data_IF_080856837070
#
_entry.id   IF_080856837070
#
_cell.length_a   1.000
_cell.length_b   1.000
_cell.length_c   1.000
_cell.angle_alpha   90.00
_cell.angle_beta   90.00
_cell.angle_gamma   90.00
#
_symmetry.space_group_name_H-M   'P 1'
#
loop_
_entity.id
_entity.type
_entity.pdbx_description
1 polymer ?
#
# COMPACT_ATOMS: atom_id res chain seq x y z
N UNK A 1 -14.41 2.19 -6.52
CA UNK A 1 -13.25 3.00 -6.45
C UNK A 1 -12.08 2.04 -6.45
N UNK A 2 -10.91 2.19 -6.95
CA UNK A 2 -9.99 1.68 -7.32
C UNK A 2 -9.43 1.35 -6.04
N UNK A 3 -8.74 -0.02 -5.12
CA UNK A 3 -8.30 -0.83 -4.29
C UNK A 3 -7.22 -1.13 -4.66
N UNK A 4 -6.21 -1.08 -3.76
CA UNK A 4 -4.32 -1.94 -3.82
C UNK A 4 -4.95 -3.16 -2.86
N UNK A 5 -5.11 -4.02 -2.96
CA UNK A 5 -5.11 -5.05 -1.97
C UNK A 5 -3.82 -5.91 -1.63
N UNK A 6 -3.25 -6.03 -1.19
CA UNK A 6 -2.23 -6.88 -0.70
C UNK A 6 -2.16 -7.93 0.13
N UNK A 7 -2.59 -9.31 -0.29
CA UNK A 7 -2.82 -10.37 0.55
C UNK A 7 -3.71 -11.68 -0.41
N UNK A 8 -4.25 -12.77 0.72
CA UNK A 8 -4.45 -13.51 -0.40
C UNK A 8 -6.33 -13.80 0.30
N UNK A 9 -7.28 -12.98 -0.46
CA UNK A 9 -8.62 -12.81 0.03
C UNK A 9 -9.33 -12.56 1.21
N UNK A 10 -9.63 -13.26 1.92
CA UNK A 10 -10.26 -13.08 3.11
C UNK A 10 -9.75 -13.25 4.52
N UNK A 11 -8.40 -13.74 4.97
CA UNK A 11 -7.78 -13.86 6.11
C UNK A 11 -7.16 -12.85 6.68
N UNK A 12 -5.96 -12.82 5.86
CA UNK A 12 -4.78 -11.42 5.98
C UNK A 12 -4.99 -10.19 4.44
N UNK A 13 -5.11 -9.50 4.83
CA UNK A 13 -4.86 -8.39 3.69
C UNK A 13 -4.49 -7.29 4.29
N UNK A 14 -3.98 -5.97 3.58
CA UNK A 14 -4.09 -4.75 3.51
C UNK A 14 -4.45 -3.96 2.37
N UNK A 15 -6.05 -3.59 2.66
CA UNK A 15 -6.36 -2.53 1.35
C UNK A 15 -6.25 -1.43 1.80
N UNK A 16 -5.77 -0.68 0.51
CA UNK A 16 -6.32 0.80 0.38
C UNK A 16 -6.63 1.87 -0.69
N UNK A 17 -7.48 2.53 -0.24
CA UNK A 17 -8.46 2.60 -1.41
C UNK A 17 -7.93 3.85 -1.91
N UNK A 18 -8.29 3.93 -3.39
CA UNK A 18 -7.36 5.30 -3.93
C UNK A 18 -8.45 6.13 -4.84
N UNK A 19 -8.79 7.51 -4.18
CA UNK A 19 -10.33 7.76 -4.88
C UNK A 19 -9.72 9.12 -5.42
N UNK A 20 -8.73 9.25 -5.65
CA UNK A 20 -8.11 10.60 -6.15
C UNK A 20 -9.05 11.08 -7.81
N UNK A 21 -9.96 11.70 -8.19
CA UNK A 21 -10.45 12.25 -9.87
C UNK A 21 -8.86 11.93 -10.77
N UNK A 22 -9.48 11.79 -11.66
CA UNK A 22 -8.45 11.44 -13.07
C UNK A 22 -8.64 13.36 -13.49
N UNK A 23 -6.54 13.89 -13.60
CA UNK A 23 -6.60 14.85 -13.86
C UNK A 23 -6.05 15.79 -12.80
N UNK A 24 -6.07 15.44 -11.60
CA UNK A 24 -6.21 15.92 -10.17
C UNK A 24 -4.98 15.73 -9.31
N UNK A 25 -4.58 15.32 -10.45
CA UNK A 25 -2.54 14.91 -9.05
C UNK A 25 -2.01 15.86 -9.54
N UNK A 26 -1.00 16.14 -8.68
CA UNK A 26 -0.09 17.15 -8.90
C UNK A 26 0.90 16.26 -7.63
N UNK A 27 2.13 16.67 -7.52
CA UNK A 27 2.94 15.94 -6.60
C UNK A 27 2.63 15.56 -5.12
N UNK A 28 2.23 17.05 -4.73
CA UNK A 28 1.91 17.80 -3.37
C UNK A 28 0.43 17.25 -3.04
N UNK A 29 -0.41 16.74 -3.58
CA UNK A 29 -1.73 17.09 -4.02
C UNK A 29 -2.48 16.14 -2.64
N UNK A 30 -2.66 16.47 -1.43
CA UNK A 30 -2.80 15.22 -0.49
C UNK A 30 -4.64 14.75 -0.82
N UNK A 31 -4.48 13.48 -0.57
CA UNK A 31 -5.35 12.54 -0.61
C UNK A 31 -5.81 11.79 0.65
N UNK A 32 -7.02 11.50 1.11
CA UNK A 32 -7.11 10.87 2.19
C UNK A 32 -7.33 9.33 1.62
N UNK A 33 -6.69 8.33 2.24
CA UNK A 33 -6.92 6.92 2.05
C UNK A 33 -7.52 6.05 2.87
N UNK A 34 -8.69 5.42 2.82
CA UNK A 34 -9.15 4.89 3.44
C UNK A 34 -8.22 3.27 3.17
N UNK A 35 -7.98 2.74 4.77
CA UNK A 35 -7.66 1.76 4.56
C UNK A 35 -7.98 0.66 5.75
N UNK A 36 -8.11 -0.86 5.32
CA UNK A 36 -8.36 -2.12 5.71
C UNK A 36 -7.36 -3.11 6.35
N UNK A 37 -7.32 -2.99 7.41
CA UNK A 37 -6.01 -4.21 7.64
C UNK A 37 -6.73 -5.35 8.36
N UNK A 38 -6.27 -6.71 7.73
CA UNK A 38 -7.23 -7.81 8.23
C UNK A 38 -6.00 -8.65 8.59
N UNK A 39 -5.21 -9.26 10.15
CA UNK A 39 -4.45 -9.74 10.17
C UNK A 39 -4.90 -11.05 11.42
N UNK A 40 -4.57 -12.00 11.51
CA UNK A 40 -4.72 -13.06 12.53
C UNK A 40 -6.03 -12.68 14.11
N UNK A 41 -7.05 -12.56 13.64
CA UNK A 41 -8.37 -12.31 14.42
C UNK A 41 -8.15 -10.68 15.07
N UNK A 42 -6.91 -9.69 13.90
CA UNK A 42 -7.40 -8.25 14.38
C UNK A 42 -7.88 -7.87 12.84
N UNK A 43 -9.02 -6.25 13.13
CA UNK A 43 -8.95 -5.91 11.91
C UNK A 43 -8.97 -4.22 12.48
N UNK A 44 -8.59 -3.53 11.66
CA UNK A 44 -8.30 -1.71 11.54
C UNK A 44 -8.97 -1.26 10.53
N UNK A 45 -9.45 -0.54 10.45
CA UNK A 45 -9.79 0.22 9.63
C UNK A 45 -9.28 2.40 9.70
N UNK A 46 -8.51 2.83 9.54
CA UNK A 46 -7.83 4.19 9.07
C UNK A 46 -8.23 4.83 7.94
N UNK A 47 -7.78 5.88 7.73
CA UNK A 47 -7.92 7.15 7.13
C UNK A 47 -6.62 8.14 6.86
N UNK A 48 -5.71 7.04 6.34
CA UNK A 48 -4.28 8.23 6.47
C UNK A 48 -4.45 9.03 5.61
N UNK A 49 -3.12 10.11 5.27
CA UNK A 49 -3.06 11.00 4.28
C UNK A 49 -1.44 11.04 3.53
N UNK A 50 -1.87 10.98 2.20
CA UNK A 50 -0.80 10.40 1.69
C UNK A 50 -0.47 11.43 0.46
N UNK A 51 0.33 12.02 -0.25
CA UNK A 51 0.70 12.65 -1.38
C UNK A 51 0.64 11.47 -2.38
N UNK A 52 0.34 12.32 -3.59
CA UNK A 52 0.32 11.66 -4.97
C UNK A 52 1.27 11.56 -5.12
N UNK A 53 3.01 12.35 -4.97
CA UNK A 53 4.03 11.55 -4.86
C UNK A 53 4.49 10.16 -4.54
N UNK A 54 3.65 9.95 -3.24
CA UNK A 54 4.45 8.93 -2.68
C UNK A 54 3.46 7.56 -2.92
N UNK A 55 2.78 7.33 -4.14
CA UNK A 55 1.94 6.13 -4.98
C UNK A 55 3.01 6.14 -5.99
N UNK A 56 3.21 7.51 -6.44
CA UNK A 56 3.98 7.38 -7.74
C UNK A 56 5.47 7.04 -7.65
N UNK A 57 5.92 7.25 -6.58
CA UNK A 57 7.32 6.67 -6.10
C UNK A 57 6.87 5.24 -5.57
N UNK A 58 5.94 4.82 -4.68
CA UNK A 58 5.83 3.35 -4.49
C UNK A 58 5.11 2.80 -5.75
N UNK A 59 4.65 2.96 -6.73
CA UNK A 59 4.43 2.28 -8.16
C UNK A 59 5.77 1.90 -8.84
N UNK A 60 6.32 2.99 -8.83
CA UNK A 60 8.40 2.71 -9.53
C UNK A 60 9.22 1.64 -8.43
N UNK A 61 8.87 1.61 -7.47
CA UNK A 61 9.47 0.46 -6.73
C UNK A 61 9.32 -0.78 -6.22
N UNK A 62 7.88 -0.52 -6.08
CA UNK A 62 6.94 -2.05 -6.54
C UNK A 62 6.83 -2.92 -7.56
N UNK A 63 7.34 -2.16 -8.55
CA UNK A 63 7.29 -2.93 -9.85
C UNK A 63 8.42 -3.45 -10.62
N UNK A 64 9.65 -3.03 -9.87
CA UNK A 64 11.03 -3.42 -9.62
C UNK A 64 10.95 -4.45 -8.22
N UNK A 65 10.01 -4.49 -7.43
CA UNK A 65 10.06 -5.90 -6.63
C UNK A 65 9.41 -6.87 -7.34
N UNK A 66 8.37 -6.67 -7.79
CA UNK A 66 7.74 -7.68 -8.96
C UNK A 66 8.47 -8.34 -10.12
N UNK A 67 9.39 -7.71 -10.79
CA UNK A 67 10.48 -7.84 -11.67
C UNK A 67 11.39 -8.95 -11.71
N UNK A 68 12.20 -8.17 -10.04
CA UNK A 68 13.34 -8.80 -9.39
C UNK A 68 13.28 -10.09 -9.06
N UNK A 69 11.97 -9.90 -7.66
CA UNK A 69 11.68 -11.08 -7.08
C UNK A 69 12.46 -10.74 -5.86
N UNK A 70 13.31 -9.74 -6.00
CA UNK A 70 13.59 -8.67 -4.90
C UNK A 70 14.14 -7.49 -4.29
N UNK A 71 14.80 -6.54 -3.27
CA UNK A 71 14.08 -5.54 -2.97
C UNK A 71 13.00 -5.25 -2.40
N UNK A 72 13.24 -3.78 -1.75
CA UNK A 72 11.34 -3.41 -1.43
C UNK A 72 10.97 -2.08 -1.74
N UNK A 73 9.99 -1.82 -1.45
CA UNK A 73 9.04 -0.82 -1.81
C UNK A 73 8.39 -0.18 -0.51
N UNK A 74 8.14 0.52 -0.18
CA UNK A 74 7.38 1.62 0.61
C UNK A 74 6.61 3.01 0.54
N UNK A 75 5.67 2.81 0.46
CA UNK A 75 4.71 4.38 0.17
C UNK A 75 5.01 4.66 1.75
N UNK A 76 5.82 5.70 1.50
CA UNK A 76 6.48 6.83 2.73
C UNK A 76 5.93 7.62 2.81
N UNK A 77 4.53 7.76 3.35
CA UNK A 77 3.94 9.33 3.67
C UNK A 77 4.66 9.91 5.11
N UNK A 78 4.51 11.36 4.88
CA UNK A 78 4.89 12.38 5.71
C UNK A 78 4.37 12.22 7.09
N UNK A 79 3.07 11.77 7.86
CA UNK A 79 3.13 11.75 9.10
C UNK A 79 3.08 9.92 9.55
N UNK A 80 2.90 9.32 8.53
CA UNK A 80 3.23 7.77 8.78
C UNK A 80 2.24 7.19 10.01
N UNK A 81 1.16 7.32 9.45
CA UNK A 81 -0.13 7.21 10.46
C UNK A 81 0.26 5.34 9.84
N UNK A 82 0.15 4.94 8.45
CA UNK A 82 0.51 3.74 7.51
C UNK A 82 1.97 3.58 7.15
N UNK A 83 2.29 2.61 7.62
CA UNK A 83 3.97 2.62 7.19
C UNK A 83 4.18 1.15 6.98
N UNK A 84 4.34 0.70 5.64
CA UNK A 84 4.51 -0.52 5.46
C UNK A 84 5.73 -0.72 4.58
N UNK A 85 6.23 -1.95 4.12
CA UNK A 85 7.14 -2.32 3.27
C UNK A 85 7.04 -3.28 2.31
N UNK A 86 7.00 -3.70 1.23
CA UNK A 86 6.56 -4.90 0.22
C UNK A 86 8.21 -5.41 0.34
N UNK A 87 8.55 -6.38 0.19
CA UNK A 87 10.45 -6.71 0.51
C UNK A 87 10.02 -8.39 -0.85
N UNK A 88 10.99 -8.35 -1.20
CA UNK A 88 10.97 -9.47 -2.19
C UNK A 88 11.78 -10.77 -1.28
N UNK A 89 11.91 -11.65 -1.41
CA UNK A 89 12.82 -12.89 -1.22
C UNK A 89 13.92 -13.09 -1.94
N UNK A 90 13.53 -12.57 -3.07
CA UNK A 90 14.55 -13.23 -3.94
C UNK A 90 13.53 -14.93 -4.88
N UNK A 91 13.36 -15.58 -4.60
CA UNK A 91 12.14 -16.98 -4.03
C UNK A 91 10.80 -17.09 -5.25
N UNK A 92 10.48 -15.83 -4.46
CA UNK A 92 8.74 -15.65 -5.01
C UNK A 92 8.18 -15.61 -4.40
N UNK A 93 8.39 -15.23 -2.99
CA UNK A 93 7.76 -14.89 -2.20
C UNK A 93 7.98 -13.00 -1.19
N UNK A 94 6.58 -12.44 -1.23
CA UNK A 94 6.85 -11.39 -0.90
C UNK A 94 6.21 -11.03 0.88
N UNK A 95 6.92 -10.12 1.54
CA UNK A 95 6.83 -9.70 2.54
C UNK A 95 6.37 -8.50 2.75
N UNK A 96 4.82 -8.89 3.29
CA UNK A 96 4.26 -7.19 3.60
C UNK A 96 4.38 -6.26 5.00
N UNK A 97 5.07 -5.73 5.40
CA UNK A 97 5.49 -5.77 6.95
C UNK A 97 5.15 -4.24 7.57
N UNK A 98 5.13 -3.90 8.69
CA UNK A 98 4.95 -2.60 9.10
C UNK A 98 4.03 -2.12 10.28
N UNK A 99 3.02 -1.01 10.32
CA UNK A 99 2.64 -0.91 11.39
C UNK A 99 1.52 0.41 11.01
N UNK A 100 0.28 0.22 11.11
CA UNK A 100 -1.05 1.37 11.29
C UNK A 100 -0.90 1.89 12.87
N UNK A 101 -1.09 3.21 12.87
CA UNK A 101 -1.58 3.59 14.23
C UNK A 101 -3.08 4.11 14.15
N UNK A 102 -3.83 3.94 15.17
CA UNK A 102 -5.44 4.38 15.05
C UNK A 102 -5.82 5.57 14.55
N UNK A 103 -4.73 6.69 14.70
CA UNK A 103 -5.07 8.10 14.78
C UNK A 103 -3.79 8.91 13.50
N UNK A 104 -4.12 10.12 13.38
CA UNK A 104 -2.96 10.40 12.49
C UNK A 104 -2.14 10.89 13.59
N UNK A 105 -2.70 11.17 15.18
CA UNK A 105 -1.87 12.22 16.44
C UNK A 105 -1.47 10.37 16.95
N UNK A 106 -1.35 9.21 16.32
CA UNK A 106 -0.99 7.83 16.35
C UNK A 106 -1.70 7.64 17.12
N UNK A 107 -1.88 7.16 18.92
CA UNK A 107 -2.80 6.61 19.49
C UNK A 107 -2.13 5.01 19.26
N UNK A 108 -2.77 4.03 19.21
CA UNK A 108 -2.71 2.55 19.21
C UNK A 108 -2.49 1.95 18.24
N UNK A 109 -1.50 1.35 18.32
CA UNK A 109 -0.43 0.89 17.43
C UNK A 109 -0.97 -0.75 17.44
N UNK A 110 -0.86 -1.16 15.47
CA UNK A 110 -0.80 -2.39 15.16
C UNK A 110 0.20 -2.45 14.25
N UNK A 111 1.02 -3.60 15.31
CA UNK A 111 2.10 -4.35 14.06
C UNK A 111 1.87 -5.48 13.31
N UNK A 112 1.85 -5.41 12.04
CA UNK A 112 1.67 -6.71 11.16
C UNK A 112 2.79 -6.77 10.00
N UNK A 113 2.33 -8.54 9.75
CA UNK A 113 3.67 -9.38 8.69
C UNK A 113 2.43 -9.67 8.05
N UNK A 114 2.18 -10.06 6.86
CA UNK A 114 1.95 -10.55 6.17
C UNK A 114 2.69 -11.12 4.90
N UNK A 115 2.70 -12.55 4.61
CA UNK A 115 3.49 -13.09 3.48
C UNK A 115 2.68 -13.58 2.52
N UNK A 116 3.06 -13.21 1.35
CA UNK A 116 2.48 -13.36 0.16
C UNK A 116 3.15 -14.04 -1.11
N UNK A 117 2.38 -15.05 -2.22
CA UNK A 117 3.43 -15.03 -3.47
C UNK A 117 3.61 -13.74 -3.90
N UNK A 118 4.38 -13.78 -5.10
CA UNK A 118 5.01 -12.68 -6.00
C UNK A 118 3.78 -12.83 -6.70
N UNK A 119 2.70 -13.60 -7.44
CA UNK A 119 1.99 -13.59 -8.23
C UNK A 119 0.72 -12.62 -7.56
N UNK A 120 0.46 -12.20 -6.22
CA UNK A 120 -0.20 -11.68 -5.70
C UNK A 120 -0.33 -10.05 -5.59
N UNK A 121 1.11 -9.29 -6.40
CA UNK A 121 1.10 -8.42 -6.67
C UNK A 121 0.77 -7.87 -7.80
N UNK A 122 0.09 -8.76 -8.83
CA UNK A 122 0.27 -8.36 -10.08
C UNK A 122 -1.50 -7.55 -10.28
N UNK A 123 -2.17 -7.59 -9.14
CA UNK A 123 -3.68 -6.82 -9.58
C UNK A 123 -2.90 -5.43 -9.01
N UNK A 124 -2.52 -5.59 -7.81
CA UNK A 124 -2.16 -3.99 -7.11
C UNK A 124 -1.01 -3.38 -7.85
N UNK A 125 -0.70 -3.73 -8.85
CA UNK A 125 0.12 -3.27 -9.67
C UNK A 125 -0.35 -2.59 -10.89
N UNK A 126 -0.96 -3.55 -11.23
CA UNK A 126 -2.24 -3.27 -12.22
C UNK A 126 -3.56 -1.63 -12.10
N UNK A 127 -3.85 -2.04 -11.06
CA UNK A 127 -4.73 -0.80 -10.46
C UNK A 127 -3.75 0.56 -9.95
N UNK A 128 -2.85 0.38 -9.83
CA UNK A 128 -2.23 1.41 -9.30
C UNK A 128 -1.30 1.84 -10.21
N UNK A 129 -0.81 1.28 -11.58
CA UNK A 129 -0.52 1.80 -12.87
C UNK A 129 -1.74 2.86 -13.57
N UNK A 130 -2.86 1.77 -13.67
CA UNK A 130 -3.96 2.79 -13.96
C UNK A 130 -4.57 4.20 -13.36
N UNK A 131 -4.15 3.68 -12.20
CA UNK A 131 -4.65 5.07 -11.22
C UNK A 131 -3.57 6.36 -11.21
N UNK A 132 -2.27 6.34 -11.21
CA UNK A 132 -1.47 6.76 -11.33
C UNK A 132 -1.35 7.39 -12.82
N UNK A 133 -2.07 6.86 -14.28
CA UNK A 133 -1.79 7.31 -15.26
C UNK A 133 -2.62 8.03 -15.85
N UNK A 134 -4.21 7.80 -14.95
CA UNK A 134 -5.23 9.00 -15.01
C UNK A 134 -5.21 10.15 -13.92
N UNK A 135 -3.97 10.00 -13.27
CA UNK A 135 -3.64 11.66 -12.40
C UNK A 135 -3.26 12.67 -13.13
N UNK A 136 -2.31 11.97 -14.43
CA UNK A 136 -1.29 12.75 -15.33
C UNK A 136 -2.72 13.47 -16.53
#
# INVERSE_FOLDING_TARGET
>A
MPSLRFGSAENEYLELEIALPPGAGHSETLMDVPVELVVDGFRGRITPMFEVDDFVRFLSALRSVYEALSGHATPDSRDRQLYFTASGNGRGAVTIEGYAYARATYGNKLTFEITIDQSYLQEPLATLTKVVEAWN
#
